data_IF_357745905530
#
_entry.id   IF_357745905530
#
_cell.length_a   1.000
_cell.length_b   1.000
_cell.length_c   1.000
_cell.angle_alpha   90.00
_cell.angle_beta   90.00
_cell.angle_gamma   90.00
#
_symmetry.space_group_name_H-M   'P 1'
#
loop_
_entity.id
_entity.type
_entity.pdbx_description
1 polymer ?
#
# COMPACT_ATOMS: atom_id res chain seq x y z
N UNK A 1 21.65 1.64 27.13
CA UNK A 1 20.92 1.19 25.87
C UNK A 1 19.85 2.25 26.06
N UNK A 2 19.03 2.60 25.28
CA UNK A 2 18.00 2.87 25.76
C UNK A 2 16.84 2.35 25.44
N UNK A 3 16.00 1.79 26.75
CA UNK A 3 14.61 1.29 26.41
C UNK A 3 13.77 1.32 25.22
N UNK A 4 13.92 0.32 24.47
CA UNK A 4 12.84 -0.54 23.16
C UNK A 4 11.99 -0.30 23.83
N UNK A 5 10.92 0.41 23.04
CA UNK A 5 10.07 0.93 23.64
C UNK A 5 8.86 0.23 22.45
N UNK A 6 8.32 -0.87 23.16
CA UNK A 6 7.30 -1.39 21.92
C UNK A 6 5.99 -0.78 21.84
N UNK A 7 4.99 -0.51 20.84
CA UNK A 7 3.72 0.24 20.92
C UNK A 7 3.14 -0.66 20.00
N UNK A 8 2.18 -1.44 20.40
CA UNK A 8 1.28 -1.84 19.36
C UNK A 8 -0.46 -1.33 19.74
N UNK A 9 -1.02 -1.51 18.22
CA UNK A 9 -2.42 -0.96 18.10
C UNK A 9 -2.70 -1.73 16.94
N UNK A 10 -4.06 -1.96 16.76
CA UNK A 10 -4.83 -2.89 15.67
C UNK A 10 -5.47 -1.49 14.64
N UNK A 11 -4.63 -1.94 13.15
CA UNK A 11 -4.74 -0.75 12.86
C UNK A 11 -5.63 -0.97 11.50
N UNK A 12 -6.59 -0.57 10.54
CA UNK A 12 -6.99 -1.05 9.27
C UNK A 12 -6.19 -0.50 8.45
N UNK A 13 -5.69 -0.76 7.32
CA UNK A 13 -4.73 -0.65 6.30
C UNK A 13 -5.39 0.91 5.68
N UNK A 14 -6.22 1.42 5.88
CA UNK A 14 -6.92 2.85 5.13
C UNK A 14 -6.21 3.87 6.62
N UNK A 15 -6.05 3.30 7.50
CA UNK A 15 -5.98 3.54 9.15
C UNK A 15 -4.10 4.15 9.22
N UNK A 16 -3.29 2.87 8.31
CA UNK A 16 -2.09 2.90 8.25
C UNK A 16 -1.73 3.38 7.11
N UNK A 17 -2.25 3.64 5.75
CA UNK A 17 -1.13 4.36 4.22
C UNK A 17 -2.59 5.51 4.68
N UNK A 18 -3.35 6.03 5.07
CA UNK A 18 -3.95 7.30 4.90
C UNK A 18 -3.65 8.49 5.92
N UNK A 19 -2.62 8.53 6.84
CA UNK A 19 -2.09 9.45 7.80
C UNK A 19 -0.68 10.06 7.37
N UNK A 20 -0.44 10.12 5.95
CA UNK A 20 0.74 11.00 5.77
C UNK A 20 2.25 10.53 6.03
N UNK A 21 2.16 9.19 6.57
CA UNK A 21 3.52 8.78 6.99
C UNK A 21 3.98 8.04 5.76
N UNK A 22 5.35 7.82 5.83
CA UNK A 22 6.12 7.54 5.17
C UNK A 22 6.82 5.45 5.30
N UNK A 23 6.74 4.68 4.55
CA UNK A 23 7.08 3.61 4.97
C UNK A 23 8.47 2.73 3.76
N UNK A 24 9.21 2.42 4.27
CA UNK A 24 10.04 2.06 3.79
C UNK A 24 10.70 0.46 3.98
N UNK A 25 10.86 -0.26 3.06
CA UNK A 25 11.67 -1.89 3.11
C UNK A 25 12.86 -1.69 3.32
N UNK A 26 13.82 -1.86 4.39
CA UNK A 26 15.09 -1.37 4.62
C UNK A 26 15.94 -2.08 3.74
N UNK A 27 17.43 -2.05 3.26
CA UNK A 27 18.31 -2.83 2.22
C UNK A 27 18.63 -4.16 2.77
N UNK A 28 18.77 -4.51 3.68
CA UNK A 28 19.16 -5.75 4.48
C UNK A 28 17.75 -6.75 4.60
N UNK A 29 16.56 -5.89 4.30
CA UNK A 29 15.28 -7.24 4.37
C UNK A 29 15.25 -8.20 2.58
N UNK A 30 15.18 -9.11 3.06
CA UNK A 30 14.86 -9.78 1.42
C UNK A 30 14.29 -8.88 0.56
N UNK A 31 14.18 -9.82 -0.63
CA UNK A 31 13.75 -9.21 -2.08
C UNK A 31 12.24 -9.77 -1.74
N UNK A 32 10.98 -9.32 -2.84
CA UNK A 32 9.92 -10.16 -2.74
C UNK A 32 10.05 -11.41 -3.58
N UNK A 33 9.64 -12.09 -2.90
CA UNK A 33 9.50 -14.17 -3.16
C UNK A 33 8.43 -14.40 -2.73
N UNK A 34 7.11 -13.59 -2.47
CA UNK A 34 5.35 -14.48 -2.98
C UNK A 34 5.29 -15.28 -3.75
N UNK A 35 4.60 -16.22 -3.99
CA UNK A 35 4.73 -17.38 -5.02
C UNK A 35 2.79 -16.97 -5.21
N UNK A 36 1.76 -17.57 -5.77
CA UNK A 36 0.29 -17.52 -6.33
C UNK A 36 0.33 -18.45 -4.87
N UNK A 37 0.85 -19.35 -4.23
CA UNK A 37 -0.19 -19.50 -2.87
C UNK A 37 -0.31 -18.64 -2.24
N UNK A 38 0.58 -17.80 -1.50
CA UNK A 38 1.02 -16.43 -0.60
C UNK A 38 0.25 -15.36 -1.19
N UNK A 39 0.14 -15.31 -2.69
CA UNK A 39 -1.16 -14.48 -3.23
C UNK A 39 -2.58 -14.69 -3.12
N UNK A 40 -2.85 -15.91 -3.45
CA UNK A 40 -4.03 -16.70 -3.43
C UNK A 40 -4.69 -16.81 -1.71
N UNK A 41 -3.91 -17.09 -0.84
CA UNK A 41 -4.49 -16.66 0.41
C UNK A 41 -4.58 -15.26 0.88
N UNK A 42 -3.31 -14.53 0.72
CA UNK A 42 -4.01 -12.93 0.86
C UNK A 42 -5.22 -12.84 -0.29
N UNK A 43 -5.34 -13.23 -0.93
CA UNK A 43 -7.03 -12.60 -2.00
C UNK A 43 -8.12 -13.41 -1.46
N UNK A 44 -7.95 -14.72 -0.50
CA UNK A 44 -9.06 -14.96 0.07
C UNK A 44 -9.50 -14.37 1.31
N UNK A 45 -8.60 -13.32 1.71
CA UNK A 45 -8.43 -12.57 3.01
C UNK A 45 -9.41 -11.32 3.13
N UNK A 46 -8.73 -11.19 1.26
CA UNK A 46 -9.70 -9.98 1.06
C UNK A 46 -10.38 -10.01 0.57
N UNK A 47 -11.02 -10.56 -0.36
CA UNK A 47 -12.22 -11.35 -1.00
C UNK A 47 -13.45 -11.96 0.25
N UNK A 48 -12.69 -12.44 1.35
CA UNK A 48 -14.00 -12.77 2.15
C UNK A 48 -15.24 -11.86 2.44
N UNK A 49 -16.09 -12.25 1.48
CA UNK A 49 -17.45 -11.46 1.98
C UNK A 49 -17.93 -12.43 3.10
N UNK A 50 -18.14 -12.40 4.55
CA UNK A 50 -19.34 -13.05 5.00
C UNK A 50 -20.15 -11.93 5.40
N UNK A 51 -21.48 -12.56 5.13
CA UNK A 51 -22.48 -12.20 4.59
C UNK A 51 -22.77 -10.98 5.51
N UNK A 52 -23.40 -9.65 4.71
CA UNK A 52 -23.49 -8.50 5.10
C UNK A 52 -24.10 -8.46 6.77
N UNK A 53 -25.12 -9.10 7.38
CA UNK A 53 -25.77 -10.10 8.04
C UNK A 53 -25.54 -10.16 9.56
N UNK A 54 -24.38 -10.35 9.52
CA UNK A 54 -23.44 -10.57 10.51
C UNK A 54 -22.53 -9.62 11.10
N UNK A 55 -22.83 -8.72 12.22
CA UNK A 55 -22.06 -7.38 12.03
C UNK A 55 -20.36 -7.47 12.14
N UNK A 56 -20.07 -6.50 11.21
CA UNK A 56 -18.44 -6.10 10.85
C UNK A 56 -17.69 -7.01 11.38
N UNK A 57 -17.18 -8.05 10.33
CA UNK A 57 -16.01 -9.07 10.71
C UNK A 57 -14.67 -8.66 9.90
N UNK A 58 -14.40 -7.56 11.03
CA UNK A 58 -12.82 -7.61 10.60
C UNK A 58 -11.92 -8.61 10.50
N UNK A 59 -11.52 -8.64 8.89
CA UNK A 59 -10.49 -10.05 8.75
C UNK A 59 -8.82 -9.51 9.61
N UNK A 60 -8.24 -10.16 10.12
CA UNK A 60 -7.26 -10.59 10.80
C UNK A 60 -6.09 -10.67 9.73
N UNK A 61 -5.76 -9.64 9.11
CA UNK A 61 -4.18 -9.95 7.84
C UNK A 61 -2.93 -9.46 8.55
N UNK A 62 -2.73 -9.99 9.51
CA UNK A 62 -1.63 -10.50 10.28
C UNK A 62 -0.37 -9.58 10.60
N UNK A 63 0.42 -9.29 11.38
CA UNK A 63 1.37 -8.11 11.95
C UNK A 63 1.91 -7.32 10.92
N UNK A 64 2.34 -6.28 11.42
CA UNK A 64 3.17 -5.39 10.92
C UNK A 64 4.32 -4.84 11.93
N UNK A 65 5.56 -5.31 11.30
CA UNK A 65 6.40 -4.65 12.85
C UNK A 65 7.12 -3.46 11.62
N UNK A 66 6.68 -2.45 12.94
CA UNK A 66 7.51 -0.84 12.16
C UNK A 66 8.54 -0.43 13.15
N UNK A 67 9.23 0.60 12.41
CA UNK A 67 10.64 0.85 13.36
C UNK A 67 10.77 2.27 12.95
N UNK A 68 11.15 3.44 13.61
CA UNK A 68 11.43 4.49 13.45
C UNK A 68 11.84 5.39 14.24
N UNK A 69 13.10 6.57 13.61
CA UNK A 69 13.73 7.29 14.88
C UNK A 69 12.70 8.72 14.89
N UNK A 70 11.94 8.92 13.76
CA UNK A 70 11.36 10.55 13.70
C UNK A 70 9.86 10.50 13.96
N UNK A 71 9.64 9.44 14.09
CA UNK A 71 7.24 8.82 13.54
C UNK A 71 7.12 9.78 12.54
N UNK A 72 7.87 9.62 11.21
CA UNK A 72 7.27 10.60 10.11
C UNK A 72 7.98 9.01 8.71
N UNK A 73 8.99 8.41 9.33
CA UNK A 73 9.37 7.65 8.19
C UNK A 73 9.52 6.45 8.95
N UNK A 74 9.20 5.31 8.73
CA UNK A 74 8.86 3.64 9.09
C UNK A 74 9.62 2.61 8.28
N UNK A 75 10.77 2.23 8.72
CA UNK A 75 11.13 0.77 8.65
C UNK A 75 10.80 0.09 8.08
N UNK A 76 9.96 -0.89 7.88
CA UNK A 76 9.11 -2.02 8.03
C UNK A 76 10.12 -3.02 8.03
N UNK A 77 9.91 -3.85 9.44
CA UNK A 77 10.75 -5.28 9.68
C UNK A 77 10.13 -6.29 9.29
N UNK A 78 9.03 -6.56 9.62
CA UNK A 78 8.18 -7.39 9.16
C UNK A 78 6.96 -7.50 8.44
N UNK A 79 6.34 -8.25 7.89
CA UNK A 79 5.02 -8.00 6.67
C UNK A 79 5.22 -7.45 5.48
N UNK A 80 6.57 -7.25 4.79
CA UNK A 80 7.26 -6.28 4.05
C UNK A 80 6.60 -6.97 2.55
N UNK A 81 6.65 -8.46 2.49
CA UNK A 81 6.27 -9.14 1.46
C UNK A 81 4.32 -8.39 1.11
N UNK A 82 3.80 -8.64 2.61
CA UNK A 82 2.01 -8.73 2.71
C UNK A 82 1.86 -7.16 1.97
N UNK A 83 2.36 -6.32 2.96
CA UNK A 83 2.18 -4.51 2.26
C UNK A 83 2.52 -4.06 0.77
N UNK A 84 3.70 -4.94 0.11
CA UNK A 84 4.12 -4.80 -1.33
C UNK A 84 2.88 -5.50 -2.17
N UNK A 85 2.63 -6.66 -2.09
CA UNK A 85 1.27 -7.38 -2.29
C UNK A 85 -0.08 -5.96 -2.61
N UNK A 86 -0.54 -5.67 -1.29
CA UNK A 86 -1.02 -4.80 -1.53
C UNK A 86 -1.20 -3.67 -1.86
N UNK A 87 0.02 -3.31 -1.87
CA UNK A 87 0.25 -1.78 -2.72
C UNK A 87 0.51 -2.88 -4.19
N UNK A 88 0.65 -3.46 -4.74
CA UNK A 88 0.66 -4.06 -5.84
C UNK A 88 -0.93 -4.16 -6.65
N UNK A 89 -1.74 -4.70 -5.99
CA UNK A 89 -3.13 -4.74 -6.13
C UNK A 89 -3.51 -3.43 -6.24
N UNK A 90 -3.49 -2.54 -5.44
CA UNK A 90 -3.88 -0.78 -5.47
C UNK A 90 -3.40 -0.17 -7.09
N UNK A 91 -1.96 -0.87 -7.21
CA UNK A 91 -1.46 -0.60 -8.74
C UNK A 91 -2.16 -0.57 -9.99
N UNK A 92 -2.55 -1.78 -9.82
CA UNK A 92 -3.58 -2.80 -10.68
C UNK A 92 -4.77 -2.04 -10.78
N UNK A 93 -5.81 -1.95 -9.37
CA UNK A 93 -6.81 -1.44 -9.50
C UNK A 93 -6.61 -0.43 -10.11
N UNK A 94 -5.99 0.69 -9.58
CA UNK A 94 -5.76 1.86 -10.79
C UNK A 94 -5.65 2.30 -12.14
N UNK A 95 -4.59 1.06 -12.65
CA UNK A 95 -4.76 0.63 -13.96
C UNK A 95 -5.75 0.76 -14.90
N UNK A 96 -6.57 0.26 -14.04
CA UNK A 96 -8.23 -0.88 -14.36
C UNK A 96 -9.01 0.58 -14.20
N UNK A 97 -8.74 1.26 -13.27
CA UNK A 97 -9.74 2.60 -12.94
C UNK A 97 -9.08 3.52 -14.78
N UNK A 98 -8.04 3.64 -14.64
CA UNK A 98 -7.40 4.15 -15.90
C UNK A 98 -8.14 4.02 -17.50
N UNK A 99 -7.85 2.69 -17.72
CA UNK A 99 -8.31 2.40 -18.94
C UNK A 99 -10.09 2.09 -18.96
N UNK A 100 -11.15 2.26 -17.98
CA UNK A 100 -12.22 2.74 -17.90
C UNK A 100 -12.53 4.27 -18.27
N UNK A 101 -11.60 4.62 -17.76
CA UNK A 101 -11.70 6.16 -17.90
C UNK A 101 -11.57 7.13 -19.14
N UNK A 102 -10.30 6.00 -19.88
CA UNK A 102 -10.08 5.72 -21.30
C UNK A 102 -11.39 5.91 -22.13
N UNK A 103 -11.95 4.62 -21.96
CA UNK A 103 -13.22 4.24 -23.00
C UNK A 103 -14.33 4.98 -22.45
N UNK A 104 -14.30 5.81 -21.88
CA UNK A 104 -15.41 6.95 -21.67
C UNK A 104 -16.43 6.16 -20.44
N UNK A 105 -16.21 5.23 -19.88
CA UNK A 105 -17.06 4.79 -18.97
C UNK A 105 -17.09 5.54 -17.01
N UNK A 106 -18.11 6.24 -17.04
CA UNK A 106 -18.06 6.43 -16.07
C UNK A 106 -17.14 7.80 -14.98
N UNK A 107 -16.56 8.05 -16.67
CA UNK A 107 -15.19 9.46 -16.70
C UNK A 107 -15.13 10.03 -15.30
N UNK A 108 -16.16 10.98 -14.78
CA UNK A 108 -16.09 11.92 -13.90
C UNK A 108 -15.68 10.82 -12.41
N UNK A 109 -16.63 9.72 -12.18
CA UNK A 109 -16.42 9.34 -10.80
C UNK A 109 -15.44 8.36 -11.07
N UNK A 110 -14.99 7.46 -11.75
CA UNK A 110 -13.81 7.21 -11.89
C UNK A 110 -12.61 7.63 -11.70
N UNK A 111 -12.82 9.37 -12.69
CA UNK A 111 -11.70 10.31 -12.05
C UNK A 111 -11.16 10.78 -10.09
N UNK A 112 -12.64 10.59 -9.91
CA UNK A 112 -12.77 10.82 -8.46
C UNK A 112 -12.41 9.55 -7.36
N UNK A 113 -12.58 8.35 -7.90
CA UNK A 113 -12.03 7.31 -7.80
C UNK A 113 -10.04 7.08 -7.62
N UNK A 114 -9.80 7.36 -9.00
CA UNK A 114 -8.59 7.06 -9.05
C UNK A 114 -7.40 8.70 -8.11
N UNK A 115 -7.91 9.48 -8.03
CA UNK A 115 -7.57 10.79 -7.26
C UNK A 115 -7.62 9.79 -5.48
N UNK A 116 -8.50 9.64 -5.28
CA UNK A 116 -8.87 9.23 -4.00
C UNK A 116 -8.08 8.27 -3.74
N UNK A 117 -7.49 7.19 -4.44
CA UNK A 117 -7.02 5.94 -4.14
C UNK A 117 -5.76 6.26 -3.79
N UNK A 118 -5.06 7.05 -5.21
CA UNK A 118 -3.79 7.52 -5.34
C UNK A 118 -3.12 7.82 -3.93
N UNK A 119 -3.85 9.51 -3.86
CA UNK A 119 -4.14 9.95 -2.21
C UNK A 119 -3.76 9.45 -1.34
N UNK A 120 -4.53 8.39 -0.76
CA UNK A 120 -4.67 7.60 -0.04
C UNK A 120 -3.45 6.32 0.16
N UNK A 121 -3.18 6.05 -0.66
CA UNK A 121 -2.22 4.61 -1.03
C UNK A 121 -0.77 4.35 -1.61
N UNK A 122 -0.47 5.66 -2.76
CA UNK A 122 0.29 5.28 -3.43
C UNK A 122 1.45 6.62 -3.20
N UNK A 123 0.88 7.40 -3.14
CA UNK A 123 1.92 8.80 -3.03
C UNK A 123 0.57 10.15 -3.04
N UNK A 124 1.63 10.97 -2.53
CA UNK A 124 1.06 12.75 -2.79
C UNK A 124 2.06 13.53 -3.24
N UNK A 125 1.38 13.92 -4.36
CA UNK A 125 2.53 14.92 -5.12
C UNK A 125 2.55 16.32 -4.51
N UNK A 126 3.33 17.01 -4.22
CA UNK A 126 3.81 18.14 -3.24
C UNK A 126 3.54 19.28 -4.49
N UNK A 127 2.52 19.77 -4.02
CA UNK A 127 1.46 21.00 -4.70
C UNK A 127 2.49 22.10 -5.11
N UNK A 128 3.74 22.20 -4.46
CA UNK A 128 4.55 23.51 -5.32
C UNK A 128 5.61 22.61 -6.02
N UNK A 129 6.16 22.11 -5.66
CA UNK A 129 7.58 21.10 -6.29
C UNK A 129 6.89 20.02 -7.55
N UNK A 130 5.51 20.14 -7.54
CA UNK A 130 4.94 18.88 -8.59
C UNK A 130 5.80 17.39 -8.22
N UNK A 131 6.69 17.01 -7.33
CA UNK A 131 7.58 15.82 -7.52
C UNK A 131 6.94 14.86 -6.24
N UNK A 132 6.31 13.44 -6.90
CA UNK A 132 5.59 12.49 -6.27
C UNK A 132 6.73 12.10 -5.57
N UNK A 133 6.12 12.13 -4.24
CA UNK A 133 6.79 10.82 -2.85
C UNK A 133 6.19 9.83 -2.59
N UNK A 134 6.88 8.85 -3.04
CA UNK A 134 5.83 7.26 -2.47
C UNK A 134 5.44 7.30 -1.26
N UNK A 135 4.55 6.53 -1.02
CA UNK A 135 4.05 6.21 0.64
C UNK A 135 4.44 4.66 0.61
N UNK A 136 5.23 3.85 0.05
CA UNK A 136 6.52 3.02 0.34
C UNK A 136 7.07 3.05 -1.01
N UNK A 137 8.29 2.70 0.03
CA UNK A 137 9.73 2.38 -0.59
C UNK A 137 10.17 1.23 -0.49
N UNK A 138 10.27 0.37 -1.83
CA UNK A 138 10.94 -0.79 -1.65
C UNK A 138 12.77 -1.43 -1.23
N UNK A 139 12.96 -1.88 -0.82
CA UNK A 139 14.73 -2.34 -1.09
C UNK A 139 15.29 -2.45 -2.36
N UNK A 140 16.80 -2.15 -2.71
CA UNK A 140 17.46 -1.17 -3.85
C UNK A 140 17.31 -2.85 -5.20
N UNK A 141 16.80 -3.78 -4.88
CA UNK A 141 16.67 -4.72 -5.74
C UNK A 141 14.91 -4.94 -6.06
N UNK A 142 14.52 -4.49 -5.70
CA UNK A 142 12.68 -4.10 -5.88
C UNK A 142 12.55 -2.80 -6.39
N UNK A 143 13.05 -1.71 -5.80
CA UNK A 143 12.81 -0.47 -5.65
C UNK A 143 12.46 0.40 -7.40
N UNK A 144 13.31 -0.46 -7.88
CA UNK A 144 13.04 0.05 -9.81
C UNK A 144 12.11 -0.32 -10.39
N UNK A 145 11.82 -2.04 -10.34
CA UNK A 145 11.01 -2.00 -10.93
C UNK A 145 9.40 -1.89 -10.52
N UNK A 146 9.33 -1.47 -8.98
CA UNK A 146 7.76 -1.01 -8.74
C UNK A 146 7.81 0.35 -8.51
N UNK A 147 8.99 1.13 -9.17
CA UNK A 147 9.05 2.86 -9.21
C UNK A 147 8.27 2.79 -10.80
N UNK A 148 9.05 1.99 -11.49
CA UNK A 148 8.53 1.81 -13.05
C UNK A 148 6.73 2.41 -13.13
N UNK A 149 6.33 0.94 -12.31
CA UNK A 149 4.82 1.30 -12.15
C UNK A 149 4.38 2.45 -11.51
N UNK A 150 4.82 2.55 -10.65
CA UNK A 150 4.61 3.60 -10.00
C UNK A 150 4.35 4.85 -10.71
N UNK A 151 5.33 5.44 -11.92
CA UNK A 151 5.22 6.54 -13.04
C UNK A 151 4.41 6.16 -13.57
N UNK A 152 3.99 5.01 -14.68
CA UNK A 152 2.68 4.32 -15.73
C UNK A 152 1.35 4.81 -14.89
N UNK A 153 1.19 4.99 -13.79
CA UNK A 153 0.03 5.52 -12.88
C UNK A 153 -0.70 6.53 -12.66
N UNK A 154 0.34 7.62 -12.56
CA UNK A 154 1.06 8.59 -12.09
C UNK A 154 1.40 9.72 -13.33
N UNK A 155 1.19 9.16 -14.31
CA UNK A 155 1.51 10.25 -16.18
C UNK A 155 -0.05 9.55 -16.86
#
# INVERSE_FOLDING_TARGET
MSPMNFNTANQTFRQLMGNGLLYRVPPFQRNYSWTNEEWDDLWQDISYEDGADKGEISHYMGYLVLQSSDNKRFDIIDGQQRITTISIIILATLRLIKDMIEKGIDTERNGRRQDSLQNSYIGYVDPVSLVSSPKLALNRHNNHFYQNYLSMVQG
#
